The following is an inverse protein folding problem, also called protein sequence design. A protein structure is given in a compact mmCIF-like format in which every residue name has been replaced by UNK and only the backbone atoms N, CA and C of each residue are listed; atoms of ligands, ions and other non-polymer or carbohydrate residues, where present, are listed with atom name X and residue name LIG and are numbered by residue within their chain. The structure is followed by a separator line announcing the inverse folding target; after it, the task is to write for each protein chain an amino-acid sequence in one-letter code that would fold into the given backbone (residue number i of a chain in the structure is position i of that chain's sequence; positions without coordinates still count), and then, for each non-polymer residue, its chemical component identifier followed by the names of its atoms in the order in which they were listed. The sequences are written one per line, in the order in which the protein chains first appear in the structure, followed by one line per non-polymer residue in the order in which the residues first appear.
data_IF_698108507988
#
_entry.id   IF_698108507988
#
_cell.length_a   1.000
_cell.length_b   1.000
_cell.length_c   1.000
_cell.angle_alpha   90.00
_cell.angle_beta   90.00
_cell.angle_gamma   90.00
#
_symmetry.space_group_name_H-M   'P 1'
#
loop_
_entity.id
_entity.type
_entity.pdbx_description
1 polymer ?
#
# COMPACT_ATOMS: atom_id res chain seq x y z
N UNK A 1 6.67 -21.72 -5.41
CA UNK A 1 6.86 -21.30 -4.26
C UNK A 1 6.09 -21.91 -3.05
N UNK A 2 6.43 -21.61 -1.86
CA UNK A 2 5.26 -22.12 -0.63
C UNK A 2 4.36 -20.78 -0.63
N UNK A 3 3.18 -21.29 -0.17
CA UNK A 3 2.27 -20.38 -0.10
C UNK A 3 2.80 -19.09 1.21
N UNK A 4 2.69 -19.77 2.21
CA UNK A 4 3.58 -18.74 2.99
C UNK A 4 4.57 -17.61 2.49
N UNK A 5 5.54 -18.08 1.56
CA UNK A 5 6.31 -17.44 1.01
C UNK A 5 5.80 -16.16 0.21
N UNK A 6 4.47 -16.14 -0.67
CA UNK A 6 3.88 -15.42 -1.67
C UNK A 6 3.11 -14.33 -0.63
N UNK A 7 2.60 -14.93 0.72
CA UNK A 7 1.60 -14.14 1.42
C UNK A 7 2.26 -13.49 2.75
N UNK A 8 3.31 -13.80 2.78
CA UNK A 8 4.16 -13.38 3.59
C UNK A 8 4.65 -11.70 3.55
N UNK A 9 4.82 -11.28 2.16
CA UNK A 9 4.78 -9.80 1.81
C UNK A 9 3.37 -9.23 1.57
N UNK A 10 2.18 -9.54 1.36
CA UNK A 10 0.64 -9.35 1.49
C UNK A 10 0.50 -9.35 3.05
N UNK A 11 0.78 -9.55 4.21
CA UNK A 11 0.59 -9.40 5.29
C UNK A 11 1.18 -8.17 5.74
N UNK A 12 2.38 -8.14 5.61
CA UNK A 12 3.55 -6.85 5.50
C UNK A 12 2.67 -5.38 5.32
N UNK A 13 2.30 -5.35 4.63
CA UNK A 13 1.28 -4.39 3.46
C UNK A 13 0.04 -4.06 4.19
N UNK A 14 -0.54 -5.32 4.97
CA UNK A 14 -1.87 -5.49 5.36
C UNK A 14 -1.49 -4.46 6.65
N UNK A 15 -0.04 -4.90 7.27
CA UNK A 15 0.47 -4.30 8.47
C UNK A 15 0.55 -3.23 8.72
N UNK A 16 1.01 -2.43 7.49
CA UNK A 16 1.27 -1.19 7.60
C UNK A 16 -0.02 -0.09 7.29
N UNK A 17 -0.89 -0.74 6.40
CA UNK A 17 -2.24 -0.09 6.46
C UNK A 17 -3.01 0.18 8.03
N UNK A 18 -3.05 -0.88 8.61
CA UNK A 18 -3.35 -0.69 9.94
C UNK A 18 -2.25 -0.17 11.24
N UNK A 19 -1.10 -0.06 10.89
CA UNK A 19 -0.19 0.85 11.77
C UNK A 19 -0.28 1.99 11.26
N UNK A 20 -0.79 2.52 10.11
CA UNK A 20 -0.81 4.13 9.80
C UNK A 20 -2.12 4.48 10.22
N UNK A 21 -3.18 3.69 9.49
CA UNK A 21 -5.01 4.12 10.46
C UNK A 21 -4.73 3.85 12.09
N UNK A 22 -4.25 3.21 12.92
CA UNK A 22 -4.07 3.37 14.17
C UNK A 22 -3.53 4.61 14.72
N UNK A 23 -2.55 5.14 13.92
CA UNK A 23 -1.54 6.24 13.77
C UNK A 23 -2.63 7.36 13.75
N UNK A 24 -3.61 7.82 12.58
CA UNK A 24 -4.38 8.49 12.81
C UNK A 24 -5.65 8.38 13.60
N UNK A 25 -6.23 7.38 13.64
CA UNK A 25 -7.29 7.15 14.32
C UNK A 25 -6.37 7.76 16.05
N UNK A 26 -5.63 7.35 16.24
CA UNK A 26 -5.12 8.19 17.83
C UNK A 26 -5.17 9.56 17.95
N UNK A 27 -3.91 10.05 17.04
CA UNK A 27 -3.96 11.99 16.53
C UNK A 27 -5.45 11.79 16.39
N UNK A 28 -6.45 11.74 15.90
CA UNK A 28 -7.93 12.44 15.71
C UNK A 28 -8.34 12.05 17.07
N UNK A 29 -8.52 11.46 17.94
CA UNK A 29 -8.84 11.26 18.97
C UNK A 29 -8.11 12.20 20.28
N UNK A 30 -7.11 12.20 19.79
CA UNK A 30 -6.83 12.86 20.75
C UNK A 30 -6.68 14.81 20.73
N UNK A 31 -6.74 14.74 19.41
CA UNK A 31 -6.92 16.34 18.87
C UNK A 31 -8.79 16.63 19.06
N UNK A 32 -9.35 16.10 18.96
CA UNK A 32 -10.84 15.86 19.57
C UNK A 32 -11.07 15.98 21.20
N UNK A 33 -9.82 15.44 22.34
CA UNK A 33 -10.01 15.60 23.68
C UNK A 33 -9.53 16.54 23.91
N UNK A 34 -8.82 17.48 23.23
CA UNK A 34 -8.14 18.51 23.10
C UNK A 34 -9.19 19.62 22.83
N UNK A 35 -10.34 19.37 22.45
CA UNK A 35 -11.12 20.73 22.06
C UNK A 35 -10.63 21.14 20.72
N UNK A 36 -9.61 20.76 20.37
CA UNK A 36 -8.72 21.57 19.18
C UNK A 36 -10.22 21.65 17.95
N UNK A 37 -11.31 20.29 17.74
CA UNK A 37 -11.64 19.96 16.55
C UNK A 37 -13.05 19.46 17.49
N UNK A 38 -14.15 20.00 17.34
CA UNK A 38 -15.77 19.74 17.75
C UNK A 38 -16.34 18.49 16.68
N UNK A 39 -17.32 17.73 17.71
CA UNK A 39 -17.75 16.01 16.75
C UNK A 39 -18.47 17.55 16.05
N UNK A 40 -19.54 18.09 16.17
CA UNK A 40 -20.21 18.70 15.43
C UNK A 40 -19.62 19.19 13.93
N UNK A 41 -18.28 19.81 13.97
CA UNK A 41 -17.65 20.29 12.70
C UNK A 41 -16.96 18.94 11.84
N UNK A 42 -16.99 18.23 12.48
CA UNK A 42 -16.89 16.93 11.67
C UNK A 42 -17.73 16.65 10.63
N UNK A 43 -19.19 16.60 11.28
CA UNK A 43 -19.99 15.93 10.17
C UNK A 43 -20.18 16.67 9.40
N UNK A 44 -19.86 17.86 8.96
CA UNK A 44 -20.18 19.07 7.71
C UNK A 44 -18.72 18.96 6.55
N UNK A 45 -18.26 18.21 7.22
CA UNK A 45 -16.47 17.77 6.13
C UNK A 45 -16.09 19.33 6.36
N UNK A 46 -15.85 20.06 7.27
CA UNK A 46 -15.09 21.31 7.18
C UNK A 46 -13.53 20.93 6.84
N UNK A 47 -12.43 21.49 6.86
CA UNK A 47 -11.68 21.17 6.44
C UNK A 47 -10.73 21.94 7.84
N UNK A 48 -11.54 21.39 9.10
CA UNK A 48 -11.40 21.58 10.49
C UNK A 48 -10.02 20.93 10.79
N UNK A 49 -9.20 19.72 10.29
CA UNK A 49 -8.04 19.22 11.04
C UNK A 49 -6.44 19.45 11.15
N UNK A 50 -6.47 19.59 11.78
CA UNK A 50 -4.88 20.24 11.50
C UNK A 50 -3.42 19.76 10.66
N UNK A 51 -3.26 20.25 10.02
CA UNK A 51 -1.98 19.67 9.44
C UNK A 51 -1.28 18.38 9.54
N UNK A 52 -0.76 18.30 11.05
CA UNK A 52 -0.17 16.84 11.28
C UNK A 52 -1.71 15.66 11.04
N UNK A 53 -2.85 15.73 11.26
CA UNK A 53 -3.66 14.81 10.98
C UNK A 53 -3.88 14.70 9.13
N UNK A 54 -3.66 15.72 8.58
CA UNK A 54 -4.03 15.49 7.04
C UNK A 54 -2.75 14.86 6.57
N UNK A 55 -1.86 15.39 6.82
CA UNK A 55 -0.47 14.39 6.59
C UNK A 55 -0.49 12.83 6.87
N UNK A 56 -1.25 13.03 7.93
CA UNK A 56 -1.03 11.38 8.44
C UNK A 56 -2.52 10.81 7.55
N UNK A 57 -3.39 11.37 7.32
CA UNK A 57 -4.94 10.95 6.27
C UNK A 57 -4.05 10.99 5.09
N UNK A 58 -3.45 11.43 4.63
CA UNK A 58 -3.06 11.31 3.13
C UNK A 58 -1.90 10.15 2.78
N UNK A 59 -1.24 10.00 3.66
CA UNK A 59 -0.69 8.97 4.03
C UNK A 59 -1.52 7.24 3.66
N UNK A 60 -2.36 7.62 4.82
CA UNK A 60 -3.07 6.57 5.13
C UNK A 60 -3.85 5.93 3.69
N UNK A 61 -4.32 7.14 2.78
CA UNK A 61 -5.25 7.00 1.82
C UNK A 61 -4.40 6.71 0.68
N UNK A 62 -2.94 6.90 0.81
CA UNK A 62 -1.98 6.37 0.08
C UNK A 62 -1.61 4.82 -0.07
N UNK A 63 -1.68 4.47 1.07
CA UNK A 63 -1.93 2.68 1.32
C UNK A 63 -2.91 1.74 0.40
N UNK A 64 -4.06 2.47 0.20
CA UNK A 64 -5.35 1.85 -1.03
C UNK A 64 -4.89 2.38 -2.48
N UNK A 65 -3.94 2.99 -2.61
CA UNK A 65 -3.76 3.52 -4.12
C UNK A 65 -3.34 2.01 -4.77
N UNK A 66 -1.85 2.19 -5.31
CA UNK A 66 -0.93 1.15 -5.96
C UNK A 66 -1.08 -0.48 -4.75
N UNK A 67 -0.95 -0.52 -3.64
CA UNK A 67 -1.46 -1.62 -2.83
C UNK A 67 -2.62 -2.43 -3.37
N UNK A 68 -3.61 -1.79 -3.74
CA UNK A 68 -4.87 -2.56 -4.24
C UNK A 68 -4.34 -3.06 -5.35
N UNK A 69 -3.94 -2.44 -6.54
CA UNK A 69 -3.22 -3.67 -7.73
C UNK A 69 -2.57 -5.05 -7.15
N UNK A 70 -1.80 -4.55 -6.22
CA UNK A 70 -0.57 -5.64 -5.52
C UNK A 70 -1.24 -6.57 -4.95
N UNK A 71 -2.33 -6.50 -4.57
CA UNK A 71 -3.20 -7.59 -3.46
C UNK A 71 -3.75 -8.25 -4.79
N UNK A 72 -5.00 -7.69 -5.53
CA UNK A 72 -4.75 -8.08 -6.89
C UNK A 72 -4.03 -9.37 -7.78
N UNK A 73 -2.97 -8.70 -8.07
CA UNK A 73 -1.90 -9.40 -8.42
C UNK A 73 -1.59 -10.41 -7.64
N UNK A 74 -1.47 -10.74 -6.48
CA UNK A 74 -0.81 -11.78 -5.48
C UNK A 74 -1.75 -13.08 -5.60
N UNK A 75 -3.53 -12.26 -5.51
CA UNK A 75 -4.22 -13.27 -5.31
C UNK A 75 -4.13 -13.99 -7.06
N UNK A 76 -4.34 -13.20 -7.89
CA UNK A 76 -4.18 -13.78 -9.36
C UNK A 76 -3.00 -14.72 -9.39
N UNK A 77 -2.16 -14.58 -9.30
CA UNK A 77 -0.53 -15.12 -9.59
C UNK A 77 -0.74 -16.27 -8.62
N UNK A 78 -1.35 -16.53 -7.42
CA UNK A 78 -1.95 -17.68 -6.21
C UNK A 78 -2.77 -18.69 -7.39
N UNK A 79 -3.73 -18.15 -7.53
CA UNK A 79 -4.95 -18.94 -8.73
C UNK A 79 -4.14 -19.46 -10.10
N UNK A 80 -3.79 -18.73 -10.60
CA UNK A 80 -3.03 -18.85 -12.17
C UNK A 80 -1.62 -19.77 -11.65
N UNK A 81 -1.17 -19.95 -10.53
CA UNK A 81 0.03 -20.91 -9.90
C UNK A 81 1.23 -20.04 -10.94
N UNK A 82 1.21 -19.10 -11.08
CA UNK A 82 2.21 -17.40 -11.35
C UNK A 82 3.42 -17.07 -10.81
N UNK A 83 3.01 -17.15 -9.48
CA UNK A 83 3.84 -16.99 -8.37
C UNK A 83 5.34 -17.73 -8.10
N UNK A 84 6.12 -17.04 -8.55
CA UNK A 84 7.57 -18.28 -8.26
C UNK A 84 8.50 -17.54 -7.69
N UNK A 85 9.75 -17.44 -7.56
CA UNK A 85 10.71 -16.53 -6.46
C UNK A 85 11.20 -15.42 -7.19
N UNK A 86 10.87 -15.01 -8.45
CA UNK A 86 11.19 -13.68 -9.03
C UNK A 86 10.37 -13.10 -8.48
N UNK A 87 8.58 -13.45 -8.36
CA UNK A 87 7.77 -12.52 -7.99
C UNK A 87 7.50 -12.28 -6.58
N UNK A 88 7.85 -13.84 -5.71
CA UNK A 88 8.19 -12.81 -3.89
C UNK A 88 8.77 -12.18 -3.99
N UNK A 89 10.55 -12.09 -4.78
CA UNK A 89 11.61 -11.56 -4.25
C UNK A 89 11.05 -9.30 -4.86
N UNK A 90 10.13 -9.56 -6.15
CA UNK A 90 9.71 -8.65 -6.29
C UNK A 90 8.53 -7.98 -5.40
N UNK A 91 7.57 -8.39 -4.56
CA UNK A 91 6.57 -8.46 -3.57
C UNK A 91 7.23 -7.52 -2.38
N UNK A 92 8.53 -8.20 -2.22
CA UNK A 92 9.43 -8.08 -0.86
C UNK A 92 9.67 -6.23 -0.94
N UNK A 93 9.97 -6.05 -2.71
CA UNK A 93 10.72 -5.09 -2.76
C UNK A 93 9.53 -3.79 -2.96
N UNK A 94 8.69 -4.59 -3.76
CA UNK A 94 7.03 -3.44 -3.33
C UNK A 94 7.28 -2.98 -1.98
N UNK A 95 6.95 -3.94 -1.03
CA UNK A 95 6.32 -3.62 0.40
C UNK A 95 7.53 -2.85 0.70
N UNK A 96 8.62 -3.42 1.01
CA UNK A 96 10.03 -2.58 1.44
C UNK A 96 9.90 -1.19 0.66
N UNK A 97 9.58 -0.73 -0.50
CA UNK A 97 9.48 0.88 -1.00
C UNK A 97 8.32 1.57 -0.30
N UNK A 98 7.00 0.63 -0.07
CA UNK A 98 5.84 1.29 0.55
C UNK A 98 6.19 1.65 2.23
N UNK A 99 6.98 0.56 3.43
CA UNK A 99 7.11 0.83 4.32
C UNK A 99 7.93 2.14 3.97
N UNK A 100 8.98 2.38 3.21
CA UNK A 100 10.00 3.52 3.05
C UNK A 100 8.90 4.82 2.88
N UNK A 101 8.45 4.70 1.52
CA UNK A 101 7.42 5.68 1.29
C UNK A 101 6.83 6.20 2.63
N UNK A 102 5.67 5.45 3.62
CA UNK A 102 4.89 5.68 4.69
C UNK A 102 5.76 6.37 5.72
N UNK A 103 6.93 5.83 5.95
CA UNK A 103 7.94 6.37 7.12
C UNK A 103 8.25 7.73 6.81
N UNK A 104 8.43 7.68 5.41
CA UNK A 104 9.12 9.38 5.01
C UNK A 104 7.65 10.35 5.47
N UNK A 105 6.60 9.93 4.37
CA UNK A 105 5.43 10.85 4.72
C UNK A 105 4.80 10.68 6.12
N UNK A 106 5.16 10.20 7.19
CA UNK A 106 4.47 10.31 8.41
C UNK A 106 5.72 10.65 9.15
N UNK A 107 6.57 11.30 8.76
CA UNK A 107 7.61 12.11 9.68
C UNK A 107 7.91 13.06 9.42
N UNK A 108 8.90 13.57 8.34
CA UNK A 108 9.65 14.37 7.83
C UNK A 108 8.58 15.15 6.81
N UNK A 109 7.98 14.30 5.65
CA UNK A 109 7.17 14.80 4.69
C UNK A 109 8.31 15.07 3.76
N UNK A 110 9.54 14.93 3.50
CA UNK A 110 10.42 15.21 2.77
C UNK A 110 10.27 15.05 1.15
N UNK A 111 9.38 15.72 0.64
CA UNK A 111 8.91 15.44 -1.07
C UNK A 111 9.31 15.02 -1.70
N UNK A 112 11.05 15.60 -1.67
CA UNK A 112 12.03 15.22 -3.27
C UNK A 112 12.37 13.98 -2.40
N UNK A 113 12.35 13.05 -1.13
CA UNK A 113 12.37 11.77 -1.00
C UNK A 113 11.25 10.67 -0.73
N UNK A 114 10.13 11.36 -0.69
CA UNK A 114 8.88 10.44 -0.42
C UNK A 114 8.56 10.00 -2.21
N UNK A 115 8.68 11.14 -3.10
CA UNK A 115 8.33 10.85 -4.31
C UNK A 115 8.91 10.16 -4.58
N UNK A 116 10.46 9.90 -4.79
CA UNK A 116 11.67 8.95 -5.33
C UNK A 116 11.14 7.44 -4.66
N UNK A 117 10.59 7.08 -3.49
CA UNK A 117 9.83 5.96 -2.99
C UNK A 117 8.60 5.69 -3.64
N UNK A 118 7.76 6.26 -3.74
CA UNK A 118 6.17 6.26 -4.73
C UNK A 118 6.63 5.54 -6.03
N UNK A 119 7.26 6.61 -6.72
CA UNK A 119 7.86 6.35 -8.52
C UNK A 119 8.22 4.08 -8.23
N UNK A 120 9.41 4.21 -7.69
CA UNK A 120 10.36 2.87 -7.25
C UNK A 120 9.37 1.94 -6.97
N UNK A 121 8.26 1.68 -6.06
CA UNK A 121 7.46 0.92 -5.99
C UNK A 121 6.30 0.83 -6.98
N UNK A 122 5.76 1.87 -7.49
CA UNK A 122 4.54 1.89 -8.47
C UNK A 122 5.59 0.71 -9.92
N UNK A 123 6.76 1.64 -10.57
CA UNK A 123 7.36 1.13 -11.49
C UNK A 123 7.50 -0.51 -11.09
N UNK A 124 7.95 -0.98 -9.97
CA UNK A 124 8.26 -2.08 -9.36
C UNK A 124 7.12 -3.05 -9.74
N UNK A 125 5.72 -2.75 -9.06
CA UNK A 125 4.65 -3.04 -9.31
C UNK A 125 4.04 -3.01 -10.74
N UNK A 126 4.48 -2.24 -11.77
CA UNK A 126 4.09 -2.71 -13.28
C UNK A 126 4.51 -3.41 -13.47
N UNK A 127 5.81 -3.70 -13.80
CA UNK A 127 6.86 -5.10 -13.95
C UNK A 127 6.26 -5.41 -13.12
N UNK A 128 6.20 -5.84 -12.40
CA UNK A 128 5.22 -7.22 -11.91
C UNK A 128 3.63 -7.60 -12.71
N UNK A 129 3.49 -6.69 -12.96
CA UNK A 129 1.93 -6.52 -13.95
C UNK A 129 2.25 -7.09 -15.49
N UNK A 130 3.71 -6.70 -15.92
CA UNK A 130 3.67 -7.25 -16.82
C UNK A 130 4.45 -8.34 -17.29
N UNK A 131 5.27 -8.82 -16.01
CA UNK A 131 5.78 -10.68 -15.94
C UNK A 131 4.74 -11.17 -16.29
N UNK A 132 3.83 -10.75 -15.45
CA UNK A 132 2.06 -11.80 -14.93
C UNK A 132 1.62 -11.69 -16.03
N UNK A 133 0.87 -10.90 -17.15
CA UNK A 133 0.09 -10.67 -18.60
C UNK A 133 1.56 -11.48 -19.26
N UNK A 134 2.58 -11.36 -19.57
CA UNK A 134 3.53 -11.98 -20.43
C UNK A 134 3.24 -13.79 -20.20
N UNK A 135 3.39 -14.18 -19.04
CA UNK A 135 3.10 -15.67 -18.75
C UNK A 135 1.71 -16.09 -18.91
N UNK A 136 0.85 -15.37 -18.96
CA UNK A 136 -0.21 -15.79 -18.96
C UNK A 136 -0.55 -15.85 -20.38
N UNK A 137 0.14 -14.91 -21.01
CA UNK A 137 -0.25 -15.17 -22.91
C UNK A 137 1.01 -15.97 -23.41
N UNK A 138 2.15 -16.55 -22.95
CA UNK A 138 2.93 -17.38 -23.78
C UNK A 138 2.75 -18.50 -22.98
N UNK A 139 2.24 -18.45 -21.86
CA UNK A 139 1.68 -20.26 -21.27
C UNK A 139 0.83 -20.72 -22.77
N UNK A 140 0.84 -21.58 -23.38
CA UNK A 140 0.09 -22.55 -23.74
C UNK A 140 -1.49 -22.42 -23.56
N UNK A 141 -2.37 -21.75 -24.70
CA UNK A 141 -3.34 -22.03 -24.34
C UNK A 141 -4.42 -23.27 -23.81
N UNK A 142 -4.27 -23.24 -22.28
CA UNK A 142 -4.80 -24.37 -21.93
C UNK A 142 -6.56 -24.02 -21.36
N UNK A 143 -7.13 -23.39 -22.22
CA UNK A 143 -8.36 -22.66 -22.17
C UNK A 143 -8.73 -23.48 -23.62
N UNK A 144 -8.57 -24.18 -24.27
CA UNK A 144 -9.24 -25.05 -25.02
C UNK A 144 -9.70 -26.02 -24.25
N UNK A 145 -11.03 -25.68 -23.85
CA UNK A 145 -12.41 -26.26 -23.53
C UNK A 145 -13.23 -25.61 -24.15
#
# INVERSE_FOLDING_TARGET
MTLQAILLPLFVQVGLIYFVGLRLAKLRWSVVLRGEVRWQDIALRERVWPGREEQLSNSFQNQFEMPVLFYVLVVLAIITKKADLVFVIMEWLFVTTRIAHAYVHTTSNYVPLRGPFFILGSAILFIMWLIFAIRIFAAPMIWAL
#
